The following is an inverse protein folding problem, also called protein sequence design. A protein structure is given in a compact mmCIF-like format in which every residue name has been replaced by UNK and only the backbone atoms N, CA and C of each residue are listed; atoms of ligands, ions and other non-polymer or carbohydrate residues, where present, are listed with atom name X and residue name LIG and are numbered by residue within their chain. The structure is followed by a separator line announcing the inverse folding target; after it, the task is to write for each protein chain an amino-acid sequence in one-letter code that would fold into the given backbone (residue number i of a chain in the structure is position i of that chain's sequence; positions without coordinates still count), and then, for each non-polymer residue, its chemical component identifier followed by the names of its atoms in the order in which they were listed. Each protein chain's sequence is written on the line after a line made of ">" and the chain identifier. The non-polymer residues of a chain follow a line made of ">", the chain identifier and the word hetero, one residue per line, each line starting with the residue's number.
data_IF_055431997234
#
_entry.id   IF_055431997234
#
_cell.length_a   1.000
_cell.length_b   1.000
_cell.length_c   1.000
_cell.angle_alpha   90.00
_cell.angle_beta   90.00
_cell.angle_gamma   90.00
#
_symmetry.space_group_name_H-M   'P 1'
#
loop_
_entity.id
_entity.type
_entity.pdbx_description
1 polymer ?
#
# COMPACT_ATOMS: atom_id res chain seq x y z
N UNK A 1 24.11 -45.15 -31.14
CA UNK A 1 23.26 -43.46 -31.50
C UNK A 1 22.34 -43.07 -30.42
N UNK A 2 22.92 -42.13 -29.66
CA UNK A 2 22.40 -41.60 -28.46
C UNK A 2 20.90 -40.91 -28.57
N UNK A 3 19.89 -40.59 -28.94
CA UNK A 3 19.20 -39.97 -29.04
C UNK A 3 18.56 -39.30 -27.54
N UNK A 4 19.27 -37.82 -27.29
CA UNK A 4 19.10 -37.00 -25.97
C UNK A 4 17.24 -36.65 -26.03
N UNK A 5 16.70 -37.06 -25.33
CA UNK A 5 15.75 -36.37 -24.61
C UNK A 5 15.52 -35.36 -24.20
N UNK A 6 15.03 -34.37 -25.00
CA UNK A 6 15.37 -32.67 -24.22
C UNK A 6 14.60 -32.35 -23.40
N UNK A 7 14.56 -32.24 -22.13
CA UNK A 7 13.67 -31.95 -21.17
C UNK A 7 13.57 -30.37 -21.34
N UNK A 8 12.33 -30.31 -21.94
CA UNK A 8 11.30 -29.25 -22.33
C UNK A 8 10.55 -29.36 -21.26
N UNK A 9 10.55 -29.86 -19.98
CA UNK A 9 9.54 -29.14 -19.03
C UNK A 9 9.39 -27.36 -18.71
N UNK A 10 8.69 -27.14 -19.25
CA UNK A 10 8.18 -25.66 -18.70
C UNK A 10 7.94 -25.58 -17.09
N UNK A 11 8.44 -25.32 -16.30
CA UNK A 11 8.21 -25.31 -15.21
C UNK A 11 6.96 -24.96 -15.13
N UNK A 12 5.55 -25.88 -14.06
CA UNK A 12 4.54 -25.66 -14.06
C UNK A 12 4.00 -24.09 -13.18
N UNK A 13 3.41 -23.51 -13.47
CA UNK A 13 2.83 -22.02 -13.02
C UNK A 13 1.51 -22.49 -13.04
N UNK A 14 1.12 -22.18 -11.49
CA UNK A 14 -0.54 -22.64 -11.23
C UNK A 14 -1.72 -21.72 -12.12
N UNK A 15 -0.89 -20.37 -12.11
CA UNK A 15 -1.84 -19.36 -12.47
C UNK A 15 -2.27 -19.51 -14.62
N UNK A 16 -1.27 -20.32 -15.00
CA UNK A 16 -1.51 -20.42 -16.06
C UNK A 16 -2.72 -21.75 -16.53
N UNK A 17 -2.94 -22.98 -15.18
CA UNK A 17 -3.90 -24.25 -15.19
C UNK A 17 -4.89 -23.75 -14.76
N UNK A 18 -5.18 -22.20 -14.21
CA UNK A 18 -6.40 -22.09 -13.45
C UNK A 18 -7.87 -22.52 -14.24
N UNK A 19 -8.26 -22.35 -15.73
CA UNK A 19 -9.53 -22.81 -16.35
C UNK A 19 -9.18 -24.06 -16.30
N UNK A 20 -7.92 -25.28 -16.45
CA UNK A 20 -7.83 -26.54 -16.19
C UNK A 20 -8.60 -26.84 -14.74
N UNK A 21 -8.31 -26.41 -13.65
CA UNK A 21 -8.77 -26.71 -12.58
C UNK A 21 -10.10 -26.26 -12.22
N UNK A 22 -10.70 -25.18 -13.24
CA UNK A 22 -11.91 -24.69 -12.62
C UNK A 22 -12.54 -25.64 -13.59
N UNK A 23 -12.32 -26.44 -14.65
CA UNK A 23 -12.99 -27.51 -15.63
C UNK A 23 -12.63 -29.01 -14.53
N UNK A 24 -11.87 -29.10 -14.11
CA UNK A 24 -11.63 -30.16 -13.33
C UNK A 24 -12.83 -30.55 -11.74
N UNK A 25 -13.20 -29.18 -11.18
CA UNK A 25 -14.17 -29.15 -10.10
C UNK A 25 -15.81 -28.88 -10.28
N UNK A 26 -15.83 -28.46 -11.39
CA UNK A 26 -17.36 -27.95 -11.90
C UNK A 26 -18.27 -28.37 -12.94
N UNK A 27 -19.24 -28.01 -13.23
CA UNK A 27 -20.13 -28.98 -14.13
C UNK A 27 -20.12 -28.04 -15.34
N UNK A 28 -21.02 -28.41 -16.55
CA UNK A 28 -21.27 -27.28 -17.61
C UNK A 28 -22.94 -26.83 -16.50
N UNK A 29 -23.08 -25.78 -16.38
CA UNK A 29 -24.70 -25.25 -16.23
C UNK A 29 -25.55 -24.97 -17.32
N UNK A 30 -26.81 -24.77 -17.71
CA UNK A 30 -27.84 -24.07 -18.50
C UNK A 30 -27.33 -22.39 -18.33
N UNK A 31 -27.36 -22.10 -19.34
CA UNK A 31 -26.78 -20.73 -19.45
C UNK A 31 -27.79 -19.86 -19.39
N UNK A 32 -28.14 -18.44 -18.61
CA UNK A 32 -28.88 -18.07 -18.35
C UNK A 32 -28.59 -16.49 -18.49
N UNK A 33 -30.08 -15.69 -18.78
CA UNK A 33 -29.94 -14.46 -18.54
C UNK A 33 -29.39 -14.17 -17.23
N UNK A 34 -29.60 -12.59 -16.70
CA UNK A 34 -29.57 -11.90 -15.56
C UNK A 34 -30.27 -12.32 -14.85
N UNK A 35 -31.76 -12.37 -15.10
CA UNK A 35 -33.02 -12.89 -15.00
C UNK A 35 -33.55 -14.55 -14.44
N UNK A 36 -32.18 -15.18 -15.01
CA UNK A 36 -32.47 -16.50 -15.04
C UNK A 36 -33.36 -16.84 -15.70
N UNK A 37 -33.47 -16.48 -17.27
CA UNK A 37 -33.86 -17.24 -18.34
C UNK A 37 -33.11 -17.88 -19.05
N UNK A 38 -33.09 -18.92 -19.28
CA UNK A 38 -32.72 -19.96 -20.08
C UNK A 38 -32.37 -19.64 -21.69
N UNK A 39 -31.16 -19.84 -21.78
CA UNK A 39 -30.52 -19.48 -23.09
C UNK A 39 -30.36 -20.48 -24.27
N UNK A 40 -30.97 -20.87 -25.60
CA UNK A 40 -31.01 -21.74 -26.75
C UNK A 40 -29.51 -21.24 -27.67
N UNK A 41 -29.68 -20.28 -27.87
CA UNK A 41 -28.55 -20.09 -28.77
C UNK A 41 -27.61 -18.72 -27.90
N UNK A 42 -26.62 -18.54 -28.45
CA UNK A 42 -25.52 -17.50 -27.79
C UNK A 42 -24.47 -17.14 -28.59
N UNK A 43 -24.46 -17.77 -29.68
CA UNK A 43 -23.38 -17.54 -30.80
C UNK A 43 -23.85 -16.27 -32.03
N UNK A 44 -25.29 -16.27 -31.83
CA UNK A 44 -26.10 -15.58 -33.05
C UNK A 44 -27.00 -14.65 -32.30
N UNK A 45 -27.05 -13.39 -32.89
CA UNK A 45 -28.06 -12.33 -32.72
C UNK A 45 -29.49 -12.74 -33.46
N UNK A 46 -30.69 -12.37 -32.89
CA UNK A 46 -31.57 -12.31 -33.84
C UNK A 46 -31.91 -11.19 -34.89
N UNK A 47 -32.34 -11.86 -35.80
CA UNK A 47 -31.92 -11.51 -36.91
C UNK A 47 -33.20 -11.42 -38.12
N UNK A 48 -33.37 -10.30 -39.15
CA UNK A 48 -35.07 -10.79 -40.14
C UNK A 48 -34.29 -11.66 -41.05
N UNK A 49 -34.24 -12.72 -40.80
CA UNK A 49 -33.73 -13.94 -41.68
C UNK A 49 -32.26 -13.92 -42.01
N UNK A 50 -31.29 -15.02 -42.74
CA UNK A 50 -30.11 -15.30 -42.17
C UNK A 50 -29.04 -14.34 -42.64
N UNK A 51 -29.60 -13.55 -43.09
CA UNK A 51 -28.68 -11.71 -43.62
C UNK A 51 -29.57 -10.76 -43.56
N UNK A 52 -30.47 -10.67 -42.52
CA UNK A 52 -31.45 -9.47 -42.20
C UNK A 52 -30.84 -8.50 -41.25
N UNK A 53 -31.52 -7.77 -40.89
CA UNK A 53 -30.86 -6.79 -40.13
C UNK A 53 -30.79 -7.18 -38.53
N UNK A 54 -30.08 -6.80 -36.79
CA UNK A 54 -30.43 -7.37 -35.64
C UNK A 54 -31.76 -6.86 -35.48
N UNK A 55 -32.39 -7.24 -34.83
CA UNK A 55 -34.13 -6.76 -34.03
C UNK A 55 -33.63 -6.37 -32.78
N UNK A 56 -34.44 -5.46 -32.43
CA UNK A 56 -34.28 -4.79 -31.25
C UNK A 56 -35.00 -5.52 -30.19
N UNK A 57 -35.91 -6.99 -30.54
CA UNK A 57 -36.47 -7.48 -29.31
C UNK A 57 -35.71 -9.06 -28.81
N UNK A 58 -34.29 -8.94 -29.38
CA UNK A 58 -33.26 -9.82 -28.69
C UNK A 58 -32.58 -8.81 -27.34
N UNK A 59 -33.85 -9.44 -26.67
CA UNK A 59 -33.31 -9.14 -24.98
C UNK A 59 -32.42 -9.13 -24.49
N UNK A 60 -32.06 -11.11 -24.61
CA UNK A 60 -30.71 -11.05 -23.92
C UNK A 60 -29.52 -10.71 -24.14
N UNK A 61 -29.62 -10.23 -25.97
CA UNK A 61 -28.28 -9.47 -26.32
C UNK A 61 -27.72 -8.25 -25.97
N UNK A 62 -29.19 -7.35 -25.58
CA UNK A 62 -29.22 -6.40 -24.92
C UNK A 62 -28.64 -6.38 -23.68
N UNK A 63 -28.99 -6.85 -22.88
CA UNK A 63 -29.01 -7.38 -21.73
C UNK A 63 -26.85 -7.62 -21.24
N UNK A 64 -26.99 -8.11 -22.65
CA UNK A 64 -25.54 -8.92 -22.10
C UNK A 64 -23.98 -7.22 -22.28
N UNK A 65 -24.42 -7.23 -23.75
CA UNK A 65 -24.03 -6.07 -23.88
C UNK A 65 -24.17 -4.73 -22.64
N UNK A 66 -25.47 -4.05 -22.20
CA UNK A 66 -25.59 -3.71 -21.18
C UNK A 66 -24.24 -4.02 -19.64
N UNK A 67 -24.44 -4.95 -19.53
CA UNK A 67 -23.33 -5.70 -18.34
C UNK A 67 -22.08 -5.71 -19.16
N UNK A 68 -21.57 -6.04 -20.07
CA UNK A 68 -20.14 -4.99 -20.56
C UNK A 68 -19.92 -4.59 -20.43
N UNK A 69 -20.83 -2.92 -20.87
CA UNK A 69 -20.64 -1.98 -21.04
C UNK A 69 -20.35 -0.90 -19.60
N UNK A 70 -20.66 -2.31 -18.65
CA UNK A 70 -20.75 -1.50 -17.35
C UNK A 70 -19.68 -2.16 -16.33
N UNK A 71 -18.79 -3.14 -16.79
CA UNK A 71 -17.87 -3.62 -15.89
C UNK A 71 -16.85 -2.67 -15.34
N UNK A 72 -16.55 -1.48 -15.91
CA UNK A 72 -15.67 -0.53 -15.18
C UNK A 72 -16.44 -0.13 -14.38
N UNK A 73 -15.19 -0.10 -13.13
CA UNK A 73 -15.55 0.84 -11.90
C UNK A 73 -14.19 1.82 -11.75
N UNK A 74 -14.29 3.28 -11.86
CA UNK A 74 -13.38 4.21 -10.99
C UNK A 74 -12.13 3.17 -10.04
N UNK A 75 -10.70 2.93 -10.92
CA UNK A 75 -9.54 2.72 -10.24
C UNK A 75 -9.47 3.13 -8.97
N UNK A 76 -8.66 2.89 -7.86
CA UNK A 76 -8.08 3.52 -6.76
C UNK A 76 -7.60 4.88 -7.47
N UNK A 77 -7.56 6.39 -6.78
CA UNK A 77 -7.03 7.11 -6.84
C UNK A 77 -5.58 7.31 -7.14
N UNK A 78 -4.84 6.28 -5.90
CA UNK A 78 -3.39 6.00 -5.61
C UNK A 78 -3.66 4.09 -5.36
N UNK A 79 -2.55 3.92 -5.62
CA UNK A 79 -2.69 2.12 -5.66
C UNK A 79 -3.59 1.55 -6.01
N UNK A 80 -3.92 1.65 -7.21
CA UNK A 80 -4.51 1.21 -8.41
C UNK A 80 -4.38 0.00 -8.60
N UNK A 81 -2.79 -0.56 -8.95
CA UNK A 81 -2.26 -1.50 -9.50
C UNK A 81 -1.71 -2.05 -8.25
N UNK A 82 -2.02 -3.58 -8.11
CA UNK A 82 -1.90 -4.52 -7.10
C UNK A 82 -3.14 -5.70 -6.50
N UNK A 83 -2.76 -6.50 -5.96
CA UNK A 83 -3.03 -7.92 -6.18
C UNK A 83 -3.80 -8.19 -4.70
N UNK A 84 -4.42 -9.08 -3.98
CA UNK A 84 -4.14 -9.59 -2.55
C UNK A 84 -4.69 -10.58 -2.47
N UNK A 85 -4.38 -11.49 -1.33
CA UNK A 85 -4.52 -12.78 -0.82
C UNK A 85 -5.28 -13.37 0.32
N UNK A 86 -5.77 -13.83 0.68
CA UNK A 86 -6.72 -13.88 1.84
C UNK A 86 -5.95 -14.85 2.86
N UNK A 87 -6.28 -14.82 3.68
CA UNK A 87 -5.72 -15.84 4.93
C UNK A 87 -5.73 -15.86 6.25
N UNK A 88 -5.20 -15.98 7.32
CA UNK A 88 -5.22 -16.24 8.96
C UNK A 88 -4.25 -15.53 9.49
N UNK A 89 -4.59 -14.69 10.46
CA UNK A 89 -3.45 -14.04 11.69
C UNK A 89 -3.88 -14.34 12.77
N UNK A 90 -2.91 -14.73 13.41
CA UNK A 90 -2.96 -15.56 15.10
C UNK A 90 -2.29 -14.66 15.77
N UNK A 91 -2.93 -14.85 16.70
CA UNK A 91 -2.06 -13.73 18.14
C UNK A 91 -1.36 -14.37 18.50
N UNK A 92 0.40 -14.73 18.88
CA UNK A 92 0.37 -15.66 19.42
C UNK A 92 1.61 -15.06 20.80
N UNK A 93 1.18 -13.76 20.72
CA UNK A 93 2.43 -13.53 22.36
C UNK A 93 1.28 -12.67 23.14
N UNK A 94 1.17 -12.40 24.08
CA UNK A 94 0.13 -11.42 24.91
C UNK A 94 1.15 -10.16 25.12
N UNK A 95 -0.01 -8.82 24.52
CA UNK A 95 0.18 -7.94 24.90
C UNK A 95 -0.73 -7.42 25.65
N UNK A 96 -2.03 -8.05 26.41
CA UNK A 96 -2.84 -7.24 27.28
C UNK A 96 -2.69 -6.48 27.97
N UNK A 97 -1.15 -5.98 28.43
CA UNK A 97 -0.97 -5.42 29.17
C UNK A 97 -0.36 -3.59 28.92
N UNK A 98 -0.80 -3.47 26.91
CA UNK A 98 -0.79 -2.38 26.45
C UNK A 98 -2.17 -2.42 25.31
N UNK A 99 -2.88 -3.60 25.37
CA UNK A 99 -3.71 -3.59 24.17
C UNK A 99 -5.01 -4.80 24.79
N UNK A 100 -6.48 -3.92 24.63
CA UNK A 100 -7.65 -4.82 24.71
C UNK A 100 -8.38 -5.03 24.07
N UNK A 101 -7.70 -4.80 22.69
CA UNK A 101 -8.33 -5.47 21.38
C UNK A 101 -8.49 -6.98 21.39
N UNK A 102 -9.58 -7.79 21.07
CA UNK A 102 -9.72 -8.89 21.05
C UNK A 102 -9.14 -9.74 19.98
N UNK A 103 -8.65 -8.99 18.92
CA UNK A 103 -8.01 -9.65 17.90
C UNK A 103 -6.44 -10.17 18.40
N UNK A 104 -5.85 -9.43 19.29
CA UNK A 104 -4.30 -9.47 19.85
C UNK A 104 -4.38 -10.62 20.90
N UNK A 105 -5.81 -10.56 21.78
CA UNK A 105 -5.79 -11.96 22.51
C UNK A 105 -4.97 -13.27 22.17
N UNK A 106 -3.82 -13.65 22.88
CA UNK A 106 -3.26 -14.73 22.52
C UNK A 106 -4.11 -15.94 22.14
N UNK A 107 -3.61 -16.73 21.11
CA UNK A 107 -4.46 -17.86 20.51
C UNK A 107 -5.75 -17.55 19.88
N UNK A 108 -6.15 -16.29 19.60
CA UNK A 108 -6.86 -15.34 19.09
C UNK A 108 -6.18 -15.75 17.10
N UNK A 109 -7.56 -16.67 16.74
CA UNK A 109 -7.81 -16.41 15.17
C UNK A 109 -8.55 -15.63 14.21
N UNK A 110 -7.56 -14.91 13.62
CA UNK A 110 -8.78 -13.77 12.46
C UNK A 110 -8.26 -14.10 11.24
N UNK A 111 -9.74 -14.30 10.14
CA UNK A 111 -9.62 -13.75 8.63
C UNK A 111 -8.88 -12.30 8.62
N UNK A 112 -8.09 -12.52 7.34
CA UNK A 112 -7.56 -11.42 7.09
C UNK A 112 -7.83 -11.40 5.34
N UNK A 113 -7.93 -9.94 4.82
CA UNK A 113 -7.39 -9.99 3.95
C UNK A 113 -5.97 -8.92 3.14
N UNK A 114 -5.33 -9.38 2.77
CA UNK A 114 -4.22 -8.39 2.43
C UNK A 114 -3.64 -7.91 0.98
N UNK A 115 -4.08 -6.55 0.74
CA UNK A 115 -3.91 -5.93 -0.64
C UNK A 115 -2.30 -5.54 -0.21
N UNK A 116 -1.91 -5.65 -1.62
CA UNK A 116 -0.85 -5.43 -2.07
C UNK A 116 -0.44 -4.10 -3.20
N UNK A 117 0.10 -3.25 -3.39
CA UNK A 117 -0.04 -2.59 -4.26
C UNK A 117 1.06 -1.79 -4.73
N UNK A 118 1.65 -0.85 -6.09
CA UNK A 118 2.33 -0.12 -6.23
C UNK A 118 1.52 1.03 -5.63
N UNK A 119 2.02 2.55 -6.55
CA UNK A 119 1.43 3.92 -5.67
C UNK A 119 1.03 5.15 -6.99
N UNK A 120 1.97 5.04 -7.93
CA UNK A 120 1.46 6.29 -9.13
C UNK A 120 1.12 5.66 -10.03
N UNK A 121 1.10 4.42 -10.35
CA UNK A 121 0.64 3.57 -11.81
C UNK A 121 -0.73 3.29 -11.98
N UNK A 122 -1.24 3.71 -12.66
CA UNK A 122 -2.66 3.21 -13.35
C UNK A 122 -3.14 1.58 -13.18
N UNK A 123 -4.23 1.31 -13.37
CA UNK A 123 -4.35 -0.29 -12.86
C UNK A 123 -3.89 -1.47 -13.97
N UNK A 124 -3.27 -0.55 -15.15
CA UNK A 124 -2.51 -1.64 -15.96
C UNK A 124 -1.15 -1.35 -16.01
N UNK A 125 -0.92 -0.57 -15.58
CA UNK A 125 0.57 -0.23 -14.92
C UNK A 125 1.18 -2.06 -14.74
N UNK A 126 2.88 -1.81 -14.83
CA UNK A 126 3.79 -2.49 -14.49
C UNK A 126 4.09 -2.44 -13.19
N UNK A 127 4.11 -4.18 -12.21
CA UNK A 127 4.20 -4.49 -10.99
C UNK A 127 6.02 -4.09 -10.68
N UNK A 128 7.09 -4.15 -11.27
CA UNK A 128 8.25 -4.19 -11.09
C UNK A 128 8.92 -3.09 -11.55
N UNK A 129 8.03 -1.70 -10.58
CA UNK A 129 8.71 -0.09 -11.04
C UNK A 129 9.40 -0.03 -9.70
N UNK A 130 9.86 1.34 -9.83
CA UNK A 130 10.79 2.42 -8.67
C UNK A 130 9.51 2.65 -7.82
N UNK A 131 8.88 2.35 -7.05
CA UNK A 131 7.47 3.15 -5.95
C UNK A 131 7.40 2.59 -4.81
N UNK A 132 7.22 3.24 -3.77
CA UNK A 132 6.74 2.20 -2.68
C UNK A 132 6.29 1.48 -2.88
N UNK A 133 5.67 0.63 -2.11
CA UNK A 133 4.11 -0.61 -1.85
C UNK A 133 3.28 -0.14 -0.59
N UNK A 134 2.23 -0.77 -1.11
CA UNK A 134 0.92 -0.51 -0.64
C UNK A 134 1.08 -1.68 0.39
N UNK A 135 1.00 -2.24 1.26
CA UNK A 135 0.48 -3.25 2.17
C UNK A 135 -0.39 -3.23 3.24
N UNK A 136 -2.02 -3.01 3.03
CA UNK A 136 -2.81 -2.84 3.62
C UNK A 136 -3.55 -4.37 3.93
N UNK A 137 -3.51 -4.72 4.92
CA UNK A 137 -4.44 -5.55 5.93
C UNK A 137 -5.80 -5.48 6.83
N UNK A 138 -6.35 -5.77 6.31
CA UNK A 138 -7.51 -6.28 6.45
C UNK A 138 -7.89 -7.36 8.00
N UNK A 139 -8.52 -7.07 8.95
CA UNK A 139 -8.78 -7.88 9.83
C UNK A 139 -10.19 -8.07 10.28
N UNK A 140 -10.79 -9.47 9.84
CA UNK A 140 -12.27 -9.42 9.86
C UNK A 140 -12.36 -9.81 11.84
N UNK A 141 -12.40 -8.82 12.60
CA UNK A 141 -12.59 -8.98 14.28
C UNK A 141 -13.83 -9.57 14.57
N UNK A 142 -14.54 -9.80 15.41
CA UNK A 142 -15.35 -10.01 16.59
C UNK A 142 -15.93 -8.51 17.10
N UNK A 143 -15.16 -7.77 17.11
CA UNK A 143 -15.85 -6.32 17.79
C UNK A 143 -15.39 -5.18 16.56
N UNK A 144 -15.52 -5.46 15.34
CA UNK A 144 -15.45 -5.31 14.23
C UNK A 144 -14.42 -5.26 13.05
N UNK A 145 -14.39 -4.85 12.03
CA UNK A 145 -13.25 -5.05 11.01
C UNK A 145 -12.02 -4.13 11.42
N UNK A 146 -10.79 -4.21 11.35
CA UNK A 146 -9.55 -3.30 11.69
C UNK A 146 -9.05 -3.24 10.11
N UNK A 147 -8.65 -2.33 9.83
CA UNK A 147 -7.53 -2.03 8.97
C UNK A 147 -6.28 -1.50 9.14
N UNK A 148 -5.54 -1.94 8.99
CA UNK A 148 -4.12 -1.59 9.32
C UNK A 148 -3.61 -1.09 7.54
N UNK A 149 -3.95 0.06 7.35
CA UNK A 149 -3.24 0.68 6.19
C UNK A 149 -2.21 0.93 5.90
N UNK A 150 -0.87 -0.15 5.67
CA UNK A 150 0.19 0.35 5.60
C UNK A 150 1.16 0.39 4.30
N UNK A 151 2.43 0.58 4.52
CA UNK A 151 3.47 0.83 3.30
C UNK A 151 4.69 -0.07 3.59
N UNK A 152 5.26 -0.76 2.71
CA UNK A 152 6.39 -1.38 2.49
C UNK A 152 7.81 -0.01 3.37
N UNK A 153 7.78 0.78 3.86
CA UNK A 153 8.62 1.69 4.40
C UNK A 153 8.11 2.34 5.38
N UNK A 154 8.56 2.02 6.69
CA UNK A 154 8.19 3.03 7.95
C UNK A 154 7.74 4.78 7.77
N UNK A 155 8.08 5.07 6.85
CA UNK A 155 8.05 6.43 6.69
C UNK A 155 7.36 7.34 5.49
N UNK A 156 6.88 8.18 4.87
CA UNK A 156 6.54 9.05 4.05
C UNK A 156 7.01 10.22 3.63
N UNK A 157 6.70 10.67 2.83
CA UNK A 157 7.44 11.81 1.80
C UNK A 157 6.94 13.45 2.34
N UNK A 158 5.54 13.62 2.97
CA UNK A 158 5.36 14.20 3.56
C UNK A 158 4.82 14.11 5.48
N UNK A 159 4.94 15.30 5.68
CA UNK A 159 4.46 15.08 7.27
C UNK A 159 2.99 15.92 7.58
N UNK A 160 2.37 16.36 6.75
CA UNK A 160 1.17 16.98 6.71
C UNK A 160 0.29 16.80 5.64
N UNK A 161 -1.20 16.39 5.65
CA UNK A 161 -1.78 15.66 4.78
C UNK A 161 -2.17 16.95 3.57
N UNK A 162 -2.10 17.76 3.94
CA UNK A 162 -2.55 19.07 3.13
C UNK A 162 -1.55 19.42 1.38
N UNK A 163 -0.51 18.28 1.64
CA UNK A 163 0.92 18.37 1.07
C UNK A 163 0.08 17.48 0.32
N UNK A 164 -0.37 16.11 0.83
CA UNK A 164 -0.33 14.70 -0.29
C UNK A 164 -0.96 14.97 -1.42
N UNK A 165 -2.30 16.18 -1.58
CA UNK A 165 -2.64 15.83 -3.24
C UNK A 165 -1.83 16.26 -4.25
N UNK A 166 -0.83 17.38 -3.65
CA UNK A 166 -0.17 18.36 -4.84
C UNK A 166 1.59 17.19 -4.65
N UNK A 167 1.69 16.79 -3.37
CA UNK A 167 2.78 15.37 -3.70
C UNK A 167 2.49 14.41 -5.02
N UNK A 168 0.82 13.65 -4.77
CA UNK A 168 0.25 12.46 -5.92
C UNK A 168 0.38 13.30 -7.25
N UNK A 169 0.29 14.51 -7.69
CA UNK A 169 -0.16 15.15 -9.11
C UNK A 169 1.59 15.08 -9.17
N UNK A 170 2.54 15.69 -8.75
CA UNK A 170 3.85 15.56 -8.53
C UNK A 170 4.62 14.54 -9.29
N UNK A 171 4.25 13.10 -8.35
CA UNK A 171 4.40 11.46 -9.46
C UNK A 171 3.68 11.46 -10.33
N UNK A 172 2.38 11.79 -10.63
CA UNK A 172 1.60 11.06 -11.65
C UNK A 172 2.06 12.16 -12.63
N UNK A 173 0.76 12.24 -13.89
CA UNK A 173 0.57 12.00 -15.21
C UNK A 173 0.95 13.98 -15.11
N UNK A 174 2.03 14.62 -16.37
CA UNK A 174 1.74 15.85 -16.41
C UNK A 174 0.41 15.83 -17.01
N UNK A 175 -0.48 17.72 -16.58
CA UNK A 175 -2.08 17.45 -16.86
C UNK A 175 -2.44 17.67 -18.44
N UNK A 176 -0.92 18.55 -18.77
CA UNK A 176 -1.48 18.89 -20.33
C UNK A 176 -0.87 17.17 -21.83
N UNK A 177 0.24 16.65 -20.79
CA UNK A 177 0.69 15.64 -22.16
C UNK A 177 0.41 14.24 -21.61
N UNK A 178 -0.16 14.11 -20.27
CA UNK A 178 -0.27 12.98 -20.24
C UNK A 178 0.69 11.81 -19.38
N UNK A 179 1.86 12.43 -19.96
CA UNK A 179 3.31 11.79 -19.43
C UNK A 179 3.23 11.90 -18.41
N UNK A 180 4.63 10.81 -17.69
CA UNK A 180 5.26 10.95 -16.65
C UNK A 180 6.06 12.23 -17.30
N UNK A 181 6.88 12.70 -15.96
CA UNK A 181 7.27 14.43 -15.62
C UNK A 181 8.30 14.28 -14.82
N UNK A 182 9.63 13.91 -15.14
CA UNK A 182 11.16 14.23 -13.87
C UNK A 182 10.96 15.95 -13.36
N UNK A 183 10.66 16.46 -13.99
CA UNK A 183 10.77 18.20 -13.42
C UNK A 183 9.65 18.59 -12.19
N UNK A 184 8.36 17.80 -13.15
CA UNK A 184 7.36 17.86 -11.92
C UNK A 184 7.60 17.19 -10.36
N UNK A 185 8.36 15.86 -10.39
CA UNK A 185 9.20 14.87 -9.18
C UNK A 185 9.72 15.28 -8.38
N UNK A 186 11.11 16.26 -9.47
CA UNK A 186 12.35 16.87 -8.79
C UNK A 186 12.09 18.09 -8.09
N UNK A 187 11.28 18.85 -8.96
CA UNK A 187 10.50 20.22 -8.00
C UNK A 187 10.26 20.34 -6.49
N UNK A 188 8.98 19.29 -6.85
CA UNK A 188 8.48 18.93 -5.68
C UNK A 188 9.60 18.61 -4.72
N UNK A 189 10.61 17.91 -4.67
CA UNK A 189 11.19 17.71 -3.79
C UNK A 189 11.87 18.37 -3.60
N UNK A 190 12.69 19.33 -4.54
CA UNK A 190 13.36 20.46 -4.35
C UNK A 190 13.06 21.70 -3.22
N UNK A 191 11.76 21.43 -3.39
CA UNK A 191 10.77 22.77 -2.50
C UNK A 191 10.31 21.99 -1.28
N UNK A 192 10.46 20.69 -1.02
CA UNK A 192 9.65 19.98 0.41
C UNK A 192 10.81 19.48 0.91
N UNK A 193 12.04 19.83 1.72
CA UNK A 193 13.26 19.06 2.07
C UNK A 193 13.03 17.88 3.68
N UNK A 194 11.57 18.31 3.74
CA UNK A 194 10.57 17.50 4.40
C UNK A 194 11.04 15.24 3.71
N UNK A 195 10.55 15.15 3.16
CA UNK A 195 10.34 14.46 1.88
C UNK A 195 11.87 13.18 1.33
N UNK A 196 13.08 14.00 1.86
CA UNK A 196 14.38 13.32 1.89
C UNK A 196 14.60 11.92 2.17
N UNK A 197 14.45 11.53 3.57
CA UNK A 197 14.22 10.30 4.09
C UNK A 197 13.85 9.17 3.33
N UNK A 198 12.37 9.49 2.71
CA UNK A 198 11.70 8.87 2.16
C UNK A 198 12.33 8.81 0.57
N UNK A 199 12.51 9.24 0.07
CA UNK A 199 13.12 10.06 -1.51
C UNK A 199 14.74 8.65 -0.91
N UNK A 200 15.22 8.67 -0.50
CA UNK A 200 16.34 7.92 0.12
C UNK A 200 16.42 6.39 -0.17
N UNK A 201 15.05 6.00 0.88
CA UNK A 201 14.46 4.81 0.77
C UNK A 201 13.74 4.40 -0.40
N UNK A 202 13.04 4.85 -1.22
CA UNK A 202 12.87 4.83 -2.24
C UNK A 202 13.66 4.76 -3.79
N UNK A 203 14.97 5.36 -3.68
CA UNK A 203 15.75 5.05 -4.44
C UNK A 203 16.93 4.72 -3.85
N UNK A 204 16.93 3.69 -2.39
CA UNK A 204 17.76 2.14 -2.31
C UNK A 204 16.96 0.82 -2.79
N UNK A 205 17.63 0.11 -2.98
CA UNK A 205 17.25 -1.24 -3.90
C UNK A 205 15.69 -1.67 -2.87
N UNK A 206 15.25 -1.40 -2.04
CA UNK A 206 13.73 -1.43 -1.83
C UNK A 206 13.22 -0.77 -2.11
N UNK A 207 13.51 0.10 -3.36
CA UNK A 207 12.35 0.39 -3.98
C UNK A 207 11.70 -0.61 -5.00
N UNK A 208 12.38 -1.64 -5.15
CA UNK A 208 11.92 -2.38 -6.45
C UNK A 208 11.92 -3.52 -5.47
N UNK A 209 11.20 -3.80 -4.98
CA UNK A 209 10.88 -5.55 -3.94
C UNK A 209 10.69 -6.83 -5.13
N UNK A 210 11.38 -7.84 -4.61
CA UNK A 210 11.20 -8.68 -5.66
C UNK A 210 9.44 -9.52 -5.18
N UNK A 211 8.57 -9.54 -5.99
CA UNK A 211 7.45 -9.40 -5.52
C UNK A 211 6.62 -9.09 -4.19
N UNK A 212 5.66 -9.37 -4.30
CA UNK A 212 5.41 -8.82 -2.57
C UNK A 212 5.50 -9.91 -1.15
N UNK A 213 5.92 -10.60 -1.63
CA UNK A 213 6.33 -11.84 -0.36
C UNK A 213 7.66 -11.58 -0.33
N UNK A 214 9.21 -10.62 -0.16
CA UNK A 214 10.01 -10.48 -0.13
C UNK A 214 9.79 -8.67 0.15
N UNK A 215 9.37 -7.82 1.06
CA UNK A 215 9.08 -6.97 1.59
C UNK A 215 8.89 -7.07 2.90
N UNK A 216 9.10 -5.82 3.58
CA UNK A 216 8.19 -5.85 4.76
C UNK A 216 7.10 -5.26 4.95
N UNK A 217 5.89 -5.03 5.70
CA UNK A 217 4.97 -3.59 6.00
C UNK A 217 5.07 -2.55 7.28
N UNK A 218 4.69 -1.88 7.35
CA UNK A 218 4.82 -0.73 8.45
C UNK A 218 3.73 0.24 8.28
N UNK A 219 2.66 0.33 9.42
CA UNK A 219 1.80 1.57 9.90
C UNK A 219 2.20 2.95 9.27
N UNK A 220 3.24 3.13 8.93
CA UNK A 220 4.16 4.61 9.29
C UNK A 220 3.62 5.37 10.34
N UNK A 221 2.69 5.63 10.91
CA UNK A 221 2.55 6.79 11.79
C UNK A 221 2.79 6.05 13.02
N UNK A 222 2.79 6.58 13.84
CA UNK A 222 2.30 6.33 15.43
C UNK A 222 0.81 6.36 15.83
N UNK A 223 0.21 5.20 15.98
CA UNK A 223 -0.90 4.98 16.53
C UNK A 223 -1.24 5.35 18.09
N UNK A 224 -2.28 5.14 19.04
CA UNK A 224 -2.29 4.70 20.27
C UNK A 224 -2.97 3.01 20.55
N UNK A 225 -2.59 2.47 21.92
CA UNK A 225 -2.69 1.31 21.83
C UNK A 225 -3.50 1.57 23.28
N UNK A 226 -5.02 1.41 23.98
CA UNK A 226 -5.25 1.69 25.01
C UNK A 226 -5.46 0.01 25.95
N UNK A 227 -4.86 -0.27 26.85
CA UNK A 227 -5.43 -1.66 27.97
C UNK A 227 -6.60 -1.49 28.90
N UNK A 228 -7.02 -2.85 29.22
CA UNK A 228 -7.90 -3.13 30.13
C UNK A 228 -8.13 -2.14 31.34
N UNK A 229 -7.23 -1.29 31.95
CA UNK A 229 -7.08 -0.40 32.96
C UNK A 229 -7.25 1.35 31.93
N UNK A 230 -7.71 1.00 31.10
CA UNK A 230 -7.44 2.20 30.29
C UNK A 230 -6.61 3.38 30.27
N UNK A 231 -5.03 2.24 30.52
CA UNK A 231 -3.66 3.39 30.15
C UNK A 231 -3.50 2.93 28.85
N UNK A 232 -2.44 4.08 28.34
CA UNK A 232 -2.19 4.08 26.74
C UNK A 232 -0.66 4.13 26.76
N UNK A 233 -0.21 3.43 25.62
CA UNK A 233 0.96 4.04 24.80
C UNK A 233 1.27 3.97 23.19
N UNK A 234 1.98 4.52 23.17
CA UNK A 234 2.13 5.62 21.41
C UNK A 234 3.33 3.89 21.21
N UNK A 235 2.21 3.91 19.62
CA UNK A 235 3.20 2.22 19.35
C UNK A 235 3.31 2.64 17.59
N UNK A 236 4.37 2.14 16.92
CA UNK A 236 4.43 1.87 15.59
C UNK A 236 4.15 0.34 15.66
N UNK A 237 3.58 -0.16 14.12
CA UNK A 237 3.10 -1.55 13.66
C UNK A 237 4.21 -1.86 12.94
N UNK A 238 5.17 -3.18 12.66
CA UNK A 238 6.00 -3.79 12.07
C UNK A 238 5.44 -4.88 11.50
N UNK A 239 5.47 -5.46 10.24
CA UNK A 239 4.69 -6.42 9.75
C UNK A 239 6.03 -7.59 8.91
N UNK A 240 6.73 -7.90 9.20
CA UNK A 240 8.16 -8.93 9.03
C UNK A 240 7.83 -9.60 8.21
N UNK A 241 8.66 -9.94 6.88
CA UNK A 241 8.70 -10.73 5.98
C UNK A 241 9.27 -12.13 6.70
N UNK A 242 8.48 -13.18 6.79
CA UNK A 242 9.54 -14.99 7.10
C UNK A 242 10.31 -14.75 6.06
N UNK A 243 10.03 -14.46 4.85
CA UNK A 243 10.95 -15.26 4.06
C UNK A 243 11.94 -14.47 3.23
N UNK A 244 12.65 -13.57 4.32
CA UNK A 244 13.87 -12.90 4.00
C UNK A 244 13.06 -11.55 2.65
N UNK A 245 14.10 -10.93 2.96
CA UNK A 245 14.32 -9.28 2.31
C UNK A 245 14.96 -9.81 0.89
N UNK A 246 14.21 -9.86 -0.47
CA UNK A 246 14.70 -9.44 -1.59
C UNK A 246 13.92 -8.36 -2.18
N UNK A 247 15.31 -7.97 -3.34
CA UNK A 247 15.00 -6.64 -4.30
C UNK A 247 15.82 -7.41 -6.10
N UNK A 248 14.86 -6.55 -6.74
CA UNK A 248 15.43 -6.77 -7.97
C UNK A 248 16.33 -5.50 -8.54
N UNK A 249 17.42 -6.10 -9.38
CA UNK A 249 18.03 -5.41 -10.03
C UNK A 249 17.15 -4.14 -10.90
N UNK A 250 17.80 -3.05 -10.90
CA UNK A 250 17.08 -1.93 -11.72
C UNK A 250 16.39 -2.57 -13.53
N UNK A 251 18.20 -3.00 -14.05
CA UNK A 251 17.91 -3.58 -15.52
C UNK A 251 16.73 -4.35 -15.01
N UNK A 252 16.61 -5.65 -14.29
CA UNK A 252 16.00 -7.04 -15.08
C UNK A 252 14.46 -6.44 -14.17
N UNK A 253 14.42 -5.48 -13.84
CA UNK A 253 12.78 -4.75 -13.31
C UNK A 253 12.26 -4.30 -14.68
N UNK A 254 13.30 -3.81 -15.47
CA UNK A 254 12.92 -2.95 -16.53
C UNK A 254 12.18 -3.98 -17.64
N UNK A 255 12.89 -4.70 -18.02
CA UNK A 255 12.77 -6.34 -18.42
C UNK A 255 11.23 -6.74 -18.27
N UNK A 256 11.17 -6.89 -16.71
CA UNK A 256 10.50 -7.87 -15.82
C UNK A 256 8.58 -6.82 -16.23
N UNK A 257 9.01 -5.56 -16.60
CA UNK A 257 8.31 -4.30 -16.57
C UNK A 257 7.58 -4.14 -17.92
N UNK A 258 8.33 -5.07 -19.36
CA UNK A 258 8.16 -5.30 -20.36
C UNK A 258 7.62 -6.09 -20.62
N UNK A 259 8.14 -7.81 -19.87
CA UNK A 259 8.06 -9.10 -20.16
C UNK A 259 6.74 -9.65 -19.43
N UNK A 260 6.59 -9.50 -18.24
CA UNK A 260 5.72 -9.82 -17.81
C UNK A 260 5.29 -8.70 -16.42
N UNK A 261 4.50 -7.52 -16.95
CA UNK A 261 4.11 -6.61 -15.93
C UNK A 261 3.25 -7.01 -14.69
N UNK A 262 2.73 -8.01 -14.51
CA UNK A 262 1.93 -8.53 -13.87
C UNK A 262 2.72 -9.68 -12.55
N UNK A 263 4.52 -9.75 -12.86
CA UNK A 263 4.66 -10.05 -12.23
C UNK A 263 4.55 -10.57 -10.84
N UNK A 264 4.43 -9.60 -9.63
CA UNK A 264 4.38 -9.65 -8.50
C UNK A 264 3.20 -10.40 -8.26
N UNK A 265 1.87 -10.14 -8.96
CA UNK A 265 0.50 -10.90 -9.13
C UNK A 265 0.70 -12.74 -9.17
N UNK A 266 1.31 -12.63 -10.49
CA UNK A 266 1.45 -13.92 -10.38
C UNK A 266 2.68 -14.88 -9.48
N UNK A 267 3.70 -14.09 -8.96
CA UNK A 267 4.52 -15.14 -8.06
C UNK A 267 3.13 -15.03 -6.61
N UNK A 268 2.58 -14.04 -5.80
CA UNK A 268 1.88 -14.07 -5.07
C UNK A 268 1.23 -15.14 -5.21
N UNK A 269 0.54 -15.22 -6.62
CA UNK A 269 -0.85 -16.31 -6.73
C UNK A 269 -0.03 -17.67 -6.87
N UNK A 270 1.11 -18.39 -7.51
CA UNK A 270 1.38 -19.68 -7.92
C UNK A 270 2.26 -20.06 -6.39
N UNK A 271 2.63 -18.91 -5.47
CA UNK A 271 2.90 -19.38 -4.14
C UNK A 271 2.00 -19.73 -3.24
N UNK A 272 1.17 -19.12 -3.22
CA UNK A 272 0.08 -20.05 -2.32
C UNK A 272 -0.57 -20.80 -3.03
N UNK A 273 -1.15 -21.28 -4.15
CA UNK A 273 -1.81 -21.99 -5.35
C UNK A 273 -0.54 -24.02 -5.00
N UNK A 274 0.36 -23.22 -5.39
CA UNK A 274 1.71 -24.56 -4.61
C UNK A 274 1.65 -25.04 -3.29
N UNK A 275 1.32 -23.88 -2.62
CA UNK A 275 0.93 -23.92 -0.66
C UNK A 275 2.35 -23.75 0.05
N UNK A 276 3.63 -22.62 -0.49
CA UNK A 276 3.96 -22.10 -0.31
C UNK A 276 3.81 -20.51 0.21
N UNK A 277 3.00 -20.88 1.30
CA UNK A 277 2.05 -19.57 1.87
C UNK A 277 3.18 -18.48 2.36
N UNK A 278 2.85 -17.25 1.92
CA UNK A 278 3.97 -16.84 2.58
C UNK A 278 3.56 -15.90 4.02
N UNK A 279 4.08 -15.68 4.96
CA UNK A 279 3.83 -15.11 5.86
C UNK A 279 4.96 -13.69 6.42
N UNK A 280 4.10 -13.18 7.06
CA UNK A 280 4.84 -12.36 8.23
C UNK A 280 4.91 -11.73 9.31
N UNK A 281 5.82 -12.17 10.55
CA UNK A 281 5.48 -11.61 12.17
C UNK A 281 5.36 -10.32 11.88
N UNK A 282 4.04 -10.23 12.61
CA UNK A 282 3.26 -8.17 12.84
C UNK A 282 4.30 -8.34 14.75
N UNK A 283 4.99 -7.24 14.61
CA UNK A 283 5.42 -6.86 16.11
C UNK A 283 5.23 -4.87 16.40
N UNK A 284 5.61 -4.66 17.03
CA UNK A 284 4.94 -3.76 17.48
C UNK A 284 6.40 -2.60 18.12
N UNK A 285 6.31 -1.54 17.85
CA UNK A 285 7.51 -0.64 19.12
C UNK A 285 6.21 0.01 19.97
N UNK A 286 6.69 0.36 20.97
CA UNK A 286 6.16 0.71 22.42
C UNK A 286 6.91 2.16 22.98
N UNK A 287 6.38 3.24 22.89
CA UNK A 287 6.44 4.11 23.46
C UNK A 287 5.92 4.57 24.50
N UNK A 288 5.78 5.21 25.60
CA UNK A 288 5.54 5.67 26.84
C UNK A 288 5.38 7.22 26.31
N UNK A 289 3.97 7.19 26.97
CA UNK A 289 3.93 9.01 26.60
C UNK A 289 5.00 10.13 27.18
N UNK A 290 6.01 9.98 28.42
CA UNK A 290 7.01 10.52 28.54
C UNK A 290 8.01 10.46 27.82
N UNK A 291 8.50 9.42 27.18
CA UNK A 291 9.48 8.82 26.25
C UNK A 291 9.17 9.67 24.89
N UNK A 292 7.86 9.88 24.91
CA UNK A 292 7.49 10.73 23.69
C UNK A 292 7.77 11.84 23.32
N UNK A 293 7.51 12.73 24.42
CA UNK A 293 7.46 14.14 25.06
C UNK A 293 8.94 14.36 24.73
N UNK A 294 10.19 13.32 25.16
CA UNK A 294 11.60 13.42 25.13
C UNK A 294 12.41 13.30 23.76
N UNK A 295 11.56 13.07 22.84
CA UNK A 295 12.36 12.31 21.64
C UNK A 295 12.86 13.98 20.76
N UNK A 296 13.94 13.92 20.44
CA UNK A 296 14.11 14.78 19.49
C UNK A 296 13.78 15.52 18.68
N UNK A 297 12.55 14.94 18.17
CA UNK A 297 11.73 15.62 16.64
C UNK A 297 10.51 14.76 17.44
N UNK A 298 9.43 15.08 16.37
CA UNK A 298 8.01 14.97 16.57
C UNK A 298 7.69 13.69 16.79
N UNK A 299 6.99 13.05 17.40
CA UNK A 299 6.89 11.52 17.63
C UNK A 299 5.85 11.09 16.53
N UNK A 300 5.08 12.07 16.29
CA UNK A 300 3.79 11.85 15.10
C UNK A 300 4.28 12.50 13.70
N UNK A 301 5.66 12.63 13.55
CA UNK A 301 5.90 13.54 12.60
C UNK A 301 5.99 11.95 11.40
N UNK A 302 5.64 11.70 10.37
CA UNK A 302 5.46 11.02 9.53
C UNK A 302 6.71 10.37 8.93
N UNK A 303 7.53 11.15 8.74
CA UNK A 303 9.25 11.17 7.89
C UNK A 303 9.76 11.13 8.76
N UNK A 304 9.75 9.98 10.49
CA UNK A 304 10.46 10.08 11.36
C UNK A 304 10.20 8.64 11.66
N UNK A 305 10.97 7.42 12.17
CA UNK A 305 11.25 6.54 12.49
C UNK A 305 11.71 6.58 14.01
N UNK A 306 10.79 5.32 14.78
CA UNK A 306 11.84 4.83 15.95
C UNK A 306 12.73 4.52 16.18
N UNK A 307 14.15 4.74 16.44
CA UNK A 307 14.99 3.68 16.80
C UNK A 307 14.80 1.90 17.01
N UNK A 308 14.75 1.13 16.47
CA UNK A 308 14.78 0.18 16.97
C UNK A 308 16.03 0.08 18.18
N UNK A 309 16.88 0.57 18.74
CA UNK A 309 18.06 -0.40 19.44
C UNK A 309 17.31 0.62 20.84
N UNK A 310 16.46 1.90 20.62
CA UNK A 310 15.85 2.51 21.68
C UNK A 310 14.61 1.61 22.27
N UNK A 311 13.70 1.76 21.13
CA UNK A 311 12.87 1.21 21.43
C UNK A 311 12.47 -0.43 20.18
N UNK A 312 12.64 -1.51 21.21
CA UNK A 312 13.12 -2.54 20.49
C UNK A 312 11.12 -3.15 19.56
N UNK A 313 10.95 -4.39 19.20
CA UNK A 313 10.53 -4.92 18.09
C UNK A 313 9.13 -5.56 19.52
N UNK A 314 8.94 -5.51 19.74
CA UNK A 314 7.78 -6.88 20.25
C UNK A 314 6.60 -7.56 19.68
N UNK A 315 7.14 -8.69 19.66
CA UNK A 315 6.07 -9.55 19.04
C UNK A 315 4.50 -10.01 19.29
N UNK A 316 3.67 -9.62 18.48
CA UNK A 316 2.45 -9.66 18.35
C UNK A 316 1.77 -11.20 17.84
N UNK A 317 1.99 -11.14 16.38
CA UNK A 317 1.44 -12.37 16.07
C UNK A 317 2.16 -12.72 14.90
N UNK A 318 1.37 -13.58 13.69
CA UNK A 318 1.64 -14.30 12.96
C UNK A 318 0.92 -14.03 11.66
N UNK A 319 0.81 -13.74 10.63
CA UNK A 319 -0.31 -13.96 9.15
C UNK A 319 0.15 -14.36 8.34
N UNK A 320 -0.54 -15.60 8.13
CA UNK A 320 -0.17 -16.48 6.46
C UNK A 320 -1.36 -16.19 5.87
N UNK A 321 -1.17 -16.10 4.45
CA UNK A 321 -2.02 -15.95 3.38
C UNK A 321 -2.03 -17.07 2.80
N UNK A 322 -2.81 -18.03 2.66
CA UNK A 322 -2.70 -19.23 1.99
C UNK A 322 -4.37 -19.57 1.38
N UNK A 323 -4.60 -18.46 1.33
CA UNK A 323 -5.94 -18.64 -0.21
C UNK A 323 -6.00 -17.60 -0.74
N UNK A 324 -6.15 -17.91 -2.21
CA UNK A 324 -6.12 -17.09 -4.07
C UNK A 324 -7.99 -16.33 -3.60
N UNK A 325 -7.64 -15.22 -4.36
CA UNK A 325 -9.40 -14.68 -4.46
C UNK A 325 -9.73 -15.60 -5.28
N UNK A 326 -11.12 -15.64 -5.25
CA UNK A 326 -12.23 -16.74 -6.63
C UNK A 326 -12.15 -15.49 -7.51
N UNK A 327 -12.53 -14.84 -7.55
CA UNK A 327 -12.51 -13.45 -8.12
C UNK A 327 -12.34 -12.62 -8.20
N UNK A 328 -11.15 -11.62 -8.63
CA UNK A 328 -10.23 -10.34 -8.49
C UNK A 328 -10.89 -8.99 -8.12
N UNK A 329 -12.59 -9.13 -8.92
CA UNK A 329 -13.12 -7.77 -9.08
C UNK A 329 -14.01 -7.83 -7.62
N UNK A 330 -14.16 -9.15 -7.36
CA UNK A 330 -15.76 -9.10 -6.65
C UNK A 330 -15.55 -9.32 -4.80
N UNK A 331 -14.91 -8.79 -4.16
CA UNK A 331 -14.68 -9.46 -2.66
C UNK A 331 -16.42 -8.78 -2.22
N UNK A 332 -17.37 -9.60 -1.33
CA UNK A 332 -18.27 -9.66 -0.67
C UNK A 332 -18.46 -8.72 0.45
N UNK A 333 -19.04 -7.33 1.02
CA UNK A 333 -18.84 -7.03 2.47
C UNK A 333 -20.41 -6.60 2.71
N UNK A 334 -20.90 -6.99 3.77
CA UNK A 334 -22.14 -6.33 4.42
C UNK A 334 -21.74 -5.47 5.59
N UNK A 335 -22.79 -4.17 5.71
CA UNK A 335 -22.70 -3.40 5.97
C UNK A 335 -24.42 -2.86 7.30
N UNK A 336 -23.98 -2.58 8.51
CA UNK A 336 -25.25 -1.62 9.38
C UNK A 336 -25.77 -0.60 8.38
N UNK A 337 -25.44 0.26 7.05
CA UNK A 337 -25.41 1.56 6.73
C UNK A 337 -26.75 0.64 5.61
N UNK A 338 -27.96 1.90 5.86
CA UNK A 338 -29.65 1.11 5.27
C UNK A 338 -29.19 2.39 4.10
N UNK A 339 -30.31 2.30 3.01
CA UNK A 339 -30.39 2.28 1.54
C UNK A 339 -28.73 2.23 0.46
N UNK A 340 -28.81 3.76 0.26
CA UNK A 340 -27.34 3.55 -0.77
C UNK A 340 -28.06 3.00 -2.27
N UNK A 341 -27.63 3.31 -3.29
CA UNK A 341 -27.13 2.49 -4.56
C UNK A 341 -26.26 1.26 -4.42
N UNK A 342 -27.16 0.05 -4.97
CA UNK A 342 -26.74 -0.91 -4.81
C UNK A 342 -26.91 -1.73 -3.24
N UNK A 343 -27.95 -1.21 -2.62
CA UNK A 343 -28.40 -2.26 -1.41
C UNK A 343 -28.25 -3.17 -1.20
N UNK A 344 -27.13 -4.60 -0.86
CA UNK A 344 -27.49 -6.04 -0.74
C UNK A 344 -28.01 -6.41 0.54
N UNK A 345 -28.19 -7.61 0.57
CA UNK A 345 -29.18 -7.97 2.19
C UNK A 345 -30.61 -7.24 2.18
N UNK A 346 -31.20 -7.52 3.34
CA UNK A 346 -32.32 -7.02 3.48
C UNK A 346 -32.88 -5.93 3.90
N UNK A 347 -31.72 -5.15 3.75
CA UNK A 347 -31.96 -3.30 4.38
C UNK A 347 -32.17 -3.39 5.76
N UNK A 348 -31.65 -4.35 6.71
CA UNK A 348 -32.19 -4.29 7.72
C UNK A 348 -33.54 -4.44 8.36
N UNK A 349 -34.35 -4.30 7.08
CA UNK A 349 -36.02 -4.91 7.56
C UNK A 349 -36.76 -3.71 7.66
N UNK A 350 -37.35 -3.84 8.46
CA UNK A 350 -38.43 -2.73 8.98
C UNK A 350 -37.97 -2.12 10.82
N UNK A 351 -36.98 -2.56 11.14
CA UNK A 351 -36.14 -1.79 12.07
C UNK A 351 -36.09 -0.45 11.93
N UNK A 352 -36.10 0.07 13.78
CA UNK A 352 -36.08 1.74 13.54
C UNK A 352 -35.21 2.06 13.37
N UNK A 353 -35.22 3.77 12.15
CA UNK A 353 -34.07 4.10 11.79
C UNK A 353 -33.76 5.20 12.30
N UNK A 354 -33.87 5.91 13.43
CA UNK A 354 -33.41 6.40 14.54
C UNK A 354 -33.07 6.87 15.34
N UNK A 355 -32.60 7.42 16.50
CA UNK A 355 -31.63 7.37 17.82
C UNK A 355 -31.99 8.16 18.96
N UNK A 356 -32.12 8.32 19.94
CA UNK A 356 -32.89 7.19 20.40
C UNK A 356 -34.32 6.63 20.14
N UNK A 357 -34.40 5.33 20.34
CA UNK A 357 -35.71 4.69 19.90
C UNK A 357 -36.72 3.76 21.05
N UNK A 358 -37.70 4.11 21.30
CA UNK A 358 -38.39 3.11 22.23
C UNK A 358 -39.06 1.87 21.46
N UNK A 359 -38.58 1.19 20.52
CA UNK A 359 -39.05 0.11 19.77
C UNK A 359 -38.17 -0.78 19.52
N UNK A 360 -37.20 -1.24 20.33
CA UNK A 360 -36.37 -1.87 20.51
C UNK A 360 -35.07 -2.05 19.04
N UNK A 361 -34.99 -0.89 18.57
CA UNK A 361 -33.67 -0.68 17.15
C UNK A 361 -32.41 -0.83 18.01
N UNK A 362 -31.37 -0.65 17.55
CA UNK A 362 -30.11 -0.89 18.08
C UNK A 362 -29.74 0.53 19.12
N UNK A 363 -29.32 0.43 19.94
CA UNK A 363 -29.01 0.87 21.39
C UNK A 363 -27.46 0.62 21.55
N UNK A 364 -26.64 1.66 22.26
CA UNK A 364 -25.47 2.11 22.71
C UNK A 364 -25.37 1.18 23.89
N UNK A 365 -25.39 -0.23 24.11
CA UNK A 365 -24.83 -1.31 25.09
C UNK A 365 -23.67 -0.85 24.94
N UNK A 366 -22.90 -1.43 25.93
CA UNK A 366 -21.58 -1.24 27.16
C UNK A 366 -20.95 0.03 26.98
N UNK A 367 -21.10 0.79 26.76
CA UNK A 367 -20.27 2.45 26.41
C UNK A 367 -19.40 2.68 26.71
N UNK A 368 -18.97 1.95 28.02
CA UNK A 368 -17.66 2.35 28.97
C UNK A 368 -16.50 1.03 27.78
N UNK A 369 -17.12 0.67 26.96
CA UNK A 369 -16.23 -0.30 26.61
C UNK A 369 -15.35 -0.17 25.32
N UNK A 370 -16.32 0.75 24.59
CA UNK A 370 -16.13 1.76 23.18
C UNK A 370 -16.14 3.14 23.09
N UNK A 371 -16.18 3.57 24.43
CA UNK A 371 -15.97 5.01 24.75
C UNK A 371 -14.00 5.04 23.63
N UNK A 372 -13.84 6.19 23.11
CA UNK A 372 -12.35 6.32 22.83
C UNK A 372 -11.31 7.37 24.00
N UNK A 373 -10.07 6.61 23.99
CA UNK A 373 -9.31 6.59 25.57
C UNK A 373 -9.10 8.74 25.51
N UNK A 374 -9.96 9.30 26.31
CA UNK A 374 -9.81 10.57 26.24
C UNK A 374 -7.88 10.91 26.40
N UNK A 375 -8.11 12.24 25.60
CA UNK A 375 -6.35 13.00 25.64
C UNK A 375 -7.06 14.14 26.17
N UNK A 376 -6.10 14.60 26.89
CA UNK A 376 -5.80 16.27 27.45
C UNK A 376 -4.90 16.72 26.84
N UNK A 377 -5.21 18.09 25.78
CA UNK A 377 -4.08 18.88 24.94
C UNK A 377 -3.95 20.86 25.01
N UNK A 378 -3.48 21.29 25.32
CA UNK A 378 -3.24 22.19 25.22
C UNK A 378 -2.74 23.09 23.91
N UNK A 379 -3.34 24.14 23.29
CA UNK A 379 -2.53 25.11 22.50
C UNK A 379 -3.31 25.90 21.92
N UNK A 380 -3.04 26.69 20.93
CA UNK A 380 -3.77 27.84 19.94
C UNK A 380 -4.10 26.98 18.57
N UNK A 381 -5.42 26.86 18.36
CA UNK A 381 -5.74 26.52 17.21
C UNK A 381 -5.22 27.48 15.73
N UNK A 382 -4.85 27.06 15.17
CA UNK A 382 -4.09 27.87 13.71
C UNK A 382 -3.26 26.44 13.31
N UNK A 383 -2.60 27.17 11.97
CA UNK A 383 -1.67 26.71 11.19
C UNK A 383 -0.53 26.59 11.71
N UNK A 384 -0.53 25.69 12.40
CA UNK A 384 1.42 25.61 12.62
C UNK A 384 2.36 25.07 11.43
N UNK A 385 3.36 25.59 11.34
CA UNK A 385 4.34 25.48 10.04
C UNK A 385 5.06 24.19 10.64
N UNK A 386 5.64 22.99 10.18
CA UNK A 386 6.64 22.59 9.90
C UNK A 386 7.75 22.68 9.41
N UNK A 387 8.15 23.63 8.49
CA UNK A 387 9.10 23.98 8.36
C UNK A 387 10.70 23.72 9.25
N UNK A 388 10.82 23.72 10.51
CA UNK A 388 11.78 23.66 11.07
C UNK A 388 12.02 22.39 11.79
N UNK A 389 11.21 21.59 11.48
CA UNK A 389 11.19 19.88 11.56
C UNK A 389 12.26 19.96 11.27
N UNK A 390 13.43 19.01 11.55
CA UNK A 390 14.37 18.53 11.13
C UNK A 390 14.37 17.42 9.72
N UNK A 391 15.01 18.12 9.07
CA UNK A 391 14.69 17.48 7.67
C UNK A 391 16.03 16.32 7.40
N UNK A 392 17.07 16.11 7.69
CA UNK A 392 18.46 15.50 7.39
C UNK A 392 19.44 14.59 8.73
N UNK A 393 18.78 14.67 9.96
CA UNK A 393 19.21 13.96 11.11
C UNK A 393 19.40 12.27 10.77
N UNK A 394 17.81 11.98 10.67
CA UNK A 394 17.81 10.57 10.69
C UNK A 394 18.23 10.23 8.95
N UNK A 395 17.66 10.77 7.91
CA UNK A 395 18.39 10.71 6.69
C UNK A 395 19.71 10.11 6.61
N UNK A 396 20.83 10.77 7.20
CA UNK A 396 21.90 10.87 7.15
C UNK A 396 22.31 9.68 8.40
N UNK A 397 21.73 9.17 8.97
CA UNK A 397 22.13 7.73 9.71
C UNK A 397 21.37 6.57 9.05
N UNK A 398 20.84 6.85 7.62
CA UNK A 398 20.17 5.93 6.80
C UNK A 398 21.40 5.43 5.38
N UNK A 399 22.09 6.71 5.31
CA UNK A 399 22.89 6.56 4.60
C UNK A 399 24.44 6.05 5.28
N UNK A 400 24.51 6.79 6.44
CA UNK A 400 26.05 6.17 7.15
C UNK A 400 25.83 4.83 7.71
N UNK A 401 25.04 4.38 8.21
CA UNK A 401 24.78 3.22 9.22
C UNK A 401 23.70 2.56 8.97
N UNK A 402 22.96 2.37 8.22
CA UNK A 402 21.91 1.26 7.61
C UNK A 402 22.55 0.81 6.78
N UNK A 403 22.75 1.70 5.02
CA UNK A 403 23.61 1.25 3.70
C UNK A 403 25.07 0.89 4.24
N UNK A 404 25.25 -0.19 3.42
CA UNK A 404 26.45 -0.32 3.15
C UNK A 404 27.44 0.25 2.11
N UNK A 405 28.63 0.08 1.47
CA UNK A 405 29.21 0.65 0.16
C UNK A 405 28.21 0.63 -0.61
N UNK A 406 28.08 -0.67 -1.23
CA UNK A 406 27.43 -1.52 -2.17
C UNK A 406 26.00 -0.57 -2.47
N UNK A 407 24.77 -0.61 -1.36
CA UNK A 407 23.57 0.37 -1.13
C UNK A 407 23.70 1.64 -1.33
N UNK A 408 24.94 2.15 -0.82
CA UNK A 408 25.11 3.69 -1.05
C UNK A 408 25.68 4.07 -2.58
N UNK A 409 26.36 3.28 -3.07
CA UNK A 409 26.72 2.92 -4.50
C UNK A 409 25.30 3.13 -5.39
N UNK A 410 24.44 2.54 -5.27
CA UNK A 410 23.84 2.00 -6.07
C UNK A 410 22.01 2.71 -5.82
N UNK A 411 21.80 3.45 -4.81
CA UNK A 411 21.33 4.72 -3.94
C UNK A 411 21.37 5.77 -5.37
N UNK A 412 22.98 5.99 -4.94
CA UNK A 412 23.53 7.52 -5.93
C UNK A 412 22.83 7.26 -7.43
N UNK A 413 23.30 5.79 -7.93
CA UNK A 413 23.16 5.62 -9.62
C UNK A 413 21.27 5.43 -9.50
N UNK A 414 20.83 5.24 -8.98
CA UNK A 414 19.16 4.67 -9.04
C UNK A 414 18.48 6.90 -9.06
N UNK A 415 19.26 7.51 -8.01
CA UNK A 415 18.43 9.07 -8.17
C UNK A 415 19.34 9.79 -9.06
N UNK A 416 20.75 9.16 -10.02
CA UNK A 416 21.39 10.05 -10.93
C UNK A 416 20.43 9.65 -12.11
N UNK A 417 19.78 8.30 -12.29
CA UNK A 417 19.29 7.33 -13.48
C UNK A 417 17.52 8.72 -13.55
N UNK A 418 17.01 9.17 -12.94
CA UNK A 418 15.99 9.65 -13.08
C UNK A 418 16.31 10.97 -12.88
N UNK A 419 16.90 11.55 -12.12
CA UNK A 419 17.44 13.20 -11.94
C UNK A 419 17.62 13.82 -12.95
N UNK A 420 18.69 12.78 -13.96
CA UNK A 420 19.33 13.36 -15.25
C UNK A 420 17.92 13.64 -16.08
N UNK A 421 17.32 12.90 -15.87
CA UNK A 421 16.39 13.52 -16.94
C UNK A 421 15.40 14.68 -17.00
N UNK A 422 15.02 15.45 -15.80
CA UNK A 422 15.30 16.57 -15.88
C UNK A 422 15.76 17.92 -16.63
N UNK A 423 14.68 18.55 -17.29
CA UNK A 423 15.71 19.16 -18.26
C UNK A 423 15.68 20.71 -17.51
N UNK A 424 15.43 20.80 -16.41
CA UNK A 424 15.50 21.99 -15.83
C UNK A 424 16.89 21.47 -15.20
N UNK A 425 17.96 22.63 -14.85
CA UNK A 425 19.37 22.51 -14.38
C UNK A 425 19.36 23.03 -12.73
N UNK A 426 18.44 24.12 -12.66
CA UNK A 426 18.23 24.58 -11.02
C UNK A 426 17.64 23.74 -10.18
N UNK A 427 16.55 22.71 -10.65
CA UNK A 427 16.15 21.78 -9.86
C UNK A 427 17.00 20.75 -9.82
N UNK A 428 17.83 19.96 -10.53
CA UNK A 428 18.81 19.45 -10.41
C UNK A 428 19.46 20.06 -9.53
N UNK A 429 20.47 21.33 -9.21
CA UNK A 429 21.53 21.97 -8.47
C UNK A 429 20.30 21.98 -6.78
N UNK A 430 19.54 22.21 -6.74
CA UNK A 430 18.70 22.35 -5.28
C UNK A 430 18.14 21.24 -4.91
N UNK A 431 18.32 19.80 -5.81
CA UNK A 431 18.06 18.99 -5.30
C UNK A 431 19.22 17.99 -4.77
N UNK A 432 20.19 18.01 -5.48
CA UNK A 432 21.54 17.95 -5.16
C UNK A 432 22.24 18.96 -3.60
N UNK A 433 21.76 19.82 -3.60
CA UNK A 433 21.95 20.90 -2.57
C UNK A 433 21.14 20.09 -1.33
N UNK A 434 19.80 19.38 -1.40
CA UNK A 434 18.89 19.02 0.10
C UNK A 434 20.29 17.55 0.09
N UNK A 435 20.61 16.81 -0.77
CA UNK A 435 21.18 15.83 -0.52
C UNK A 435 22.96 16.03 0.23
N UNK A 436 23.26 17.38 -0.23
CA UNK A 436 24.70 17.51 0.79
C UNK A 436 24.44 17.92 2.20
N UNK A 437 23.20 18.04 2.40
CA UNK A 437 22.64 18.15 3.93
C UNK A 437 22.99 17.43 4.69
N UNK A 438 22.45 16.26 3.72
CA UNK A 438 22.35 15.07 4.68
C UNK A 438 23.93 14.46 4.48
N UNK A 439 24.77 14.86 3.90
CA UNK A 439 26.25 14.04 3.85
C UNK A 439 26.89 14.80 2.74
N UNK A 440 28.26 14.72 2.57
CA UNK A 440 29.20 16.23 1.84
C UNK A 440 29.62 14.66 1.06
N UNK A 441 29.81 13.65 1.41
CA UNK A 441 30.48 12.71 0.32
C UNK A 441 29.49 12.58 -0.42
N UNK A 442 27.89 12.15 -0.46
CA UNK A 442 26.78 11.76 -0.79
C UNK A 442 26.46 13.12 -1.89
N UNK A 443 26.56 14.05 -1.41
CA UNK A 443 26.22 15.42 -2.18
C UNK A 443 27.40 15.52 -3.27
N UNK A 444 28.42 15.41 -2.83
CA UNK A 444 29.63 15.30 -3.98
C UNK A 444 29.59 14.03 -5.08
N UNK A 445 29.24 12.81 -4.71
CA UNK A 445 29.25 11.92 -5.71
C UNK A 445 28.19 12.19 -6.82
N UNK A 446 26.75 12.77 -6.15
CA UNK A 446 25.81 12.98 -7.05
C UNK A 446 26.16 14.06 -7.99
N UNK A 447 27.24 15.02 -7.88
CA UNK A 447 27.54 16.36 -8.59
C UNK A 447 28.16 15.54 -9.91
N UNK A 448 29.43 14.61 -8.87
CA UNK A 448 30.40 14.32 -9.87
C UNK A 448 29.58 13.29 -11.30
N UNK A 449 28.73 12.76 -11.10
CA UNK A 449 28.15 11.66 -11.19
C UNK A 449 27.18 12.66 -12.28
N UNK A 450 26.29 14.03 -11.80
CA UNK A 450 25.40 14.49 -13.03
C UNK A 450 26.11 15.87 -13.56
N UNK A 451 28.01 15.53 -13.67
CA UNK A 451 28.74 16.78 -14.15
C UNK A 451 28.29 17.82 -13.86
N UNK A 452 27.92 18.21 -12.17
CA UNK A 452 28.00 19.75 -11.89
C UNK A 452 28.61 20.18 -10.86
N UNK A 453 29.25 21.13 -10.38
CA UNK A 453 29.69 21.78 -9.49
C UNK A 453 28.45 21.20 -8.00
N UNK A 454 29.52 20.94 -6.81
CA UNK A 454 29.05 20.34 -5.63
C UNK A 454 28.26 22.04 -5.38
N UNK A 455 27.25 21.80 -5.03
CA UNK A 455 26.21 22.90 -4.39
C UNK A 455 26.34 23.55 -3.50
N UNK A 456 26.65 24.37 -3.02
CA UNK A 456 26.24 25.05 -1.73
C UNK A 456 25.09 24.50 -0.81
N UNK A 457 25.61 23.70 0.19
CA UNK A 457 24.66 23.22 1.21
C UNK A 457 23.72 24.50 1.53
N UNK A 458 21.88 24.13 1.45
CA UNK A 458 21.13 24.85 1.97
C UNK A 458 20.94 25.51 3.38
N UNK A 459 20.81 26.48 3.36
CA UNK A 459 20.91 26.98 4.90
C UNK A 459 19.82 26.18 5.50
N UNK A 460 20.25 26.11 6.70
CA UNK A 460 19.09 25.34 8.01
C UNK A 460 18.47 26.21 8.74
N UNK A 461 18.84 27.65 8.26
CA UNK A 461 18.32 28.40 9.12
C UNK A 461 17.22 28.55 9.45
N UNK A 462 16.33 29.32 9.92
CA UNK A 462 14.67 29.46 9.64
C UNK A 462 14.72 31.00 8.94
N UNK A 463 14.49 31.00 7.29
CA UNK A 463 14.05 32.51 6.66
C UNK A 463 12.62 33.18 7.88
N UNK A 464 13.45 33.84 8.69
CA UNK A 464 12.66 34.60 9.84
C UNK A 464 11.87 35.58 8.96
N UNK A 465 10.71 35.08 8.59
CA UNK A 465 9.62 36.17 7.65
C UNK A 465 9.02 36.88 8.85
N UNK A 466 8.88 38.31 8.90
CA UNK A 466 9.04 38.45 10.42
C UNK A 466 7.27 38.40 10.94
N UNK A 467 7.55 38.37 12.05
CA UNK A 467 6.39 38.23 13.19
C UNK A 467 5.23 39.11 12.62
N UNK A 468 3.91 38.77 12.09
CA UNK A 468 2.60 39.33 12.13
C UNK A 468 1.26 38.45 12.86
#
# INVERSE_FOLDING_TARGET
>A
MANSQQSDSKEYCPSDYQLHEYKKSHKTEQLTTGYGRPLGERSSVVTVGPRGPLLLSDFPYIEDVQRFDRERVPERVVHAKGGGAFGVFEATDDISDICKAKVFKKGTKTRVLARFSTVAGESGSADTVRDPRGFAIKMYTDEGIWDLVGNNTPIFFVRDPFLFQMFIHSQKRNPQTHLKDPNMVWDFFANHPMATHQFMFLYSDRGIPDGFRHMHGYSSHTFKMVNDKNEFVWVKFHTRTDQGIRNLDPTKAKILAGEQSDYALADLYNAIARKEYPSWTLYVQIVTHDQAKNLPYNPFDLTKVFSQKDFPLRRIGKMTLNENPENYFAPSLCTYQRDGAMQACHNQGGAPTYYRNSFNGPDVTNRDKHIEHATFESGMAARHESSEDDNFTQPRVFYRNVLDDRGRAHLIDNIVEHLQQCTDKDIIRRSVAIFANVDDDFGRRLAEKLHIDVPKKMSTAPTVRSKY
#
